data_IF_236912778177
#
_entry.id   IF_236912778177
#
_cell.length_a   1.000
_cell.length_b   1.000
_cell.length_c   1.000
_cell.angle_alpha   90.00
_cell.angle_beta   90.00
_cell.angle_gamma   90.00
#
_symmetry.space_group_name_H-M   'P 1'
#
loop_
_entity.id
_entity.type
_entity.pdbx_description
1 polymer ?
#
# COMPACT_ATOMS: atom_id res chain seq x y z
N UNK A 1 -10.53 9.06 -35.00
CA UNK A 1 -10.72 8.96 -32.99
C UNK A 1 -9.59 8.50 -32.51
N UNK A 2 -9.28 9.03 -31.82
CA UNK A 2 -8.24 8.00 -30.55
C UNK A 2 -9.44 7.68 -29.04
N UNK A 3 -9.67 6.43 -29.31
CA UNK A 3 -10.26 5.60 -28.24
C UNK A 3 -9.77 4.19 -27.52
N UNK A 4 -10.26 4.20 -26.28
CA UNK A 4 -9.83 2.45 -25.57
C UNK A 4 -11.29 2.32 -24.61
N UNK A 5 -11.23 0.84 -24.78
CA UNK A 5 -12.32 0.57 -23.50
C UNK A 5 -11.75 1.14 -22.39
N UNK A 6 -13.21 0.58 -21.22
CA UNK A 6 -13.42 1.10 -20.14
C UNK A 6 -13.44 -0.26 -19.81
N UNK A 7 -11.54 -0.67 -19.10
CA UNK A 7 -11.50 -2.11 -18.04
C UNK A 7 -12.12 -2.19 -16.84
N UNK A 8 -12.57 -2.95 -16.70
CA UNK A 8 -13.08 -3.16 -15.20
C UNK A 8 -11.81 -3.40 -13.79
N UNK A 9 -11.95 -4.04 -12.88
CA UNK A 9 -10.84 -4.30 -11.91
C UNK A 9 -9.93 -5.06 -11.66
N UNK A 10 -11.27 -6.60 -12.79
CA UNK A 10 -10.33 -8.05 -13.18
C UNK A 10 -9.24 -8.08 -14.36
N UNK A 11 -10.00 -7.09 -15.45
CA UNK A 11 -9.25 -6.51 -16.45
C UNK A 11 -7.67 -5.92 -16.58
N UNK A 12 -8.24 -4.52 -15.69
CA UNK A 12 -7.22 -3.92 -15.74
C UNK A 12 -6.16 -4.16 -15.03
N UNK A 13 -5.57 -5.18 -14.02
CA UNK A 13 -4.25 -5.84 -14.09
C UNK A 13 -3.71 -6.79 -14.87
N UNK A 14 -4.25 -7.39 -15.83
CA UNK A 14 -4.36 -8.17 -17.26
C UNK A 14 -3.67 -7.93 -18.02
N UNK A 15 -4.26 -6.10 -18.20
CA UNK A 15 -3.71 -5.56 -19.58
C UNK A 15 -2.74 -5.51 -19.78
N UNK A 16 -2.01 -5.89 -21.31
CA UNK A 16 -0.80 -6.17 -21.59
C UNK A 16 0.31 -4.98 -21.06
N UNK A 17 0.15 -3.70 -20.94
CA UNK A 17 0.94 -2.43 -20.61
C UNK A 17 0.94 -2.54 -19.19
N UNK A 18 0.01 -2.78 -18.26
CA UNK A 18 0.52 -3.07 -17.01
C UNK A 18 1.11 -4.00 -16.40
N UNK A 19 0.75 -5.23 -16.85
CA UNK A 19 2.11 -6.16 -16.97
C UNK A 19 3.12 -6.16 -16.97
N UNK A 20 3.68 -5.30 -17.96
CA UNK A 20 4.75 -5.27 -18.74
C UNK A 20 5.40 -3.93 -17.65
N UNK A 21 4.41 -3.32 -17.16
CA UNK A 21 5.23 -2.31 -16.56
C UNK A 21 5.00 -2.96 -14.79
N UNK A 22 4.19 -4.06 -14.61
CA UNK A 22 4.40 -4.42 -13.18
C UNK A 22 3.14 -3.04 -12.28
N UNK A 23 2.12 -2.84 -12.95
CA UNK A 23 1.50 -1.54 -12.21
C UNK A 23 0.60 -1.48 -10.91
N UNK A 24 0.57 -3.70 -10.81
CA UNK A 24 -0.47 -3.74 -9.98
C UNK A 24 0.67 -4.72 -8.95
N UNK A 25 0.67 -5.22 -7.70
CA UNK A 25 1.46 -5.75 -7.12
C UNK A 25 0.02 -6.64 -6.07
N UNK A 26 0.46 -8.43 -5.68
CA UNK A 26 0.25 -8.79 -4.92
C UNK A 26 0.77 -8.59 -3.51
N UNK A 27 -0.29 -8.17 -2.53
CA UNK A 27 0.42 -8.38 -1.16
C UNK A 27 -0.33 -8.27 -0.34
N UNK A 28 -0.10 -9.53 0.47
CA UNK A 28 -1.20 -10.86 1.09
C UNK A 28 -2.48 -10.97 1.26
N UNK A 29 -2.12 -11.42 -0.19
CA UNK A 29 -3.08 -11.95 -1.25
C UNK A 29 -4.24 -11.13 -2.06
N UNK A 30 -4.09 -9.74 -1.37
CA UNK A 30 -4.46 -8.82 -2.12
C UNK A 30 -3.92 -8.22 -3.69
N UNK A 31 -4.73 -8.22 -4.73
CA UNK A 31 -4.09 -7.45 -6.10
C UNK A 31 -4.72 -5.81 -5.68
N UNK A 32 -3.39 -4.96 -5.56
CA UNK A 32 -3.30 -3.53 -5.36
C UNK A 32 -2.44 -2.77 -6.44
N UNK A 33 -2.44 -1.53 -6.59
CA UNK A 33 -1.17 -0.88 -7.44
C UNK A 33 -0.20 -0.62 -6.82
N UNK A 34 0.77 -1.13 -7.59
CA UNK A 34 2.57 -0.88 -6.77
C UNK A 34 2.93 0.74 -6.91
N UNK A 35 3.79 0.97 -6.07
CA UNK A 35 4.45 2.55 -5.76
C UNK A 35 3.92 3.05 -7.38
N UNK A 36 4.31 4.08 -7.41
CA UNK A 36 4.19 5.36 -8.00
C UNK A 36 4.33 7.07 -7.78
N UNK A 37 5.10 7.66 -8.65
CA UNK A 37 5.75 6.97 -10.03
C UNK A 37 7.33 6.23 -9.77
N UNK A 38 7.46 5.82 -10.91
CA UNK A 38 8.52 4.16 -10.77
C UNK A 38 10.12 5.55 -11.00
N UNK A 39 10.61 5.96 -10.24
CA UNK A 39 11.96 6.46 -9.93
C UNK A 39 13.10 5.83 -10.75
N UNK A 40 13.52 6.05 -11.04
CA UNK A 40 15.26 5.65 -12.13
C UNK A 40 16.29 5.52 -10.99
N UNK A 41 16.61 6.33 -9.78
CA UNK A 41 17.61 6.29 -8.84
C UNK A 41 17.09 5.49 -7.89
N UNK A 42 15.93 5.08 -7.54
CA UNK A 42 15.28 4.98 -5.68
C UNK A 42 14.57 3.64 -5.97
N UNK A 43 14.28 2.60 -5.51
CA UNK A 43 13.44 1.65 -5.80
C UNK A 43 12.42 2.05 -4.58
N UNK A 44 11.28 1.62 -4.81
CA UNK A 44 10.15 1.92 -3.83
C UNK A 44 10.08 0.37 -2.80
N UNK A 45 10.06 0.68 -1.92
CA UNK A 45 9.55 -0.73 -0.99
C UNK A 45 7.76 -1.07 -0.93
N UNK A 46 7.80 -2.44 -1.63
CA UNK A 46 6.13 -2.99 -1.76
C UNK A 46 5.91 -2.51 0.34
N UNK A 47 5.16 -1.75 0.79
CA UNK A 47 4.48 -2.19 2.25
C UNK A 47 4.36 -3.39 2.17
N UNK A 48 4.15 -4.17 4.04
CA UNK A 48 3.30 -5.17 3.95
C UNK A 48 2.15 -5.04 4.19
N UNK A 49 1.31 -5.80 4.30
CA UNK A 49 -0.01 -5.80 4.19
C UNK A 49 -0.45 -5.76 5.74
N UNK A 50 0.32 -5.87 6.72
CA UNK A 50 -0.13 -5.47 8.14
C UNK A 50 0.74 -4.12 8.51
N UNK A 51 -0.46 -3.30 9.13
CA UNK A 51 0.57 -2.44 10.30
C UNK A 51 1.96 -2.98 10.97
N UNK A 52 2.84 -2.18 10.68
CA UNK A 52 4.04 -2.85 10.56
C UNK A 52 4.03 -2.42 12.78
N UNK A 53 3.92 -1.38 13.39
CA UNK A 53 3.59 -0.95 13.94
C UNK A 53 2.44 -0.82 15.27
N UNK A 54 2.02 -1.76 16.39
CA UNK A 54 0.82 -1.47 17.27
C UNK A 54 0.72 0.35 17.21
N UNK A 55 -0.61 0.23 17.63
CA UNK A 55 -1.01 1.70 17.83
C UNK A 55 0.00 2.22 19.58
N UNK A 56 -0.15 1.60 20.22
CA UNK A 56 0.49 1.93 21.72
C UNK A 56 2.16 2.15 20.78
N UNK A 57 2.78 1.01 20.35
CA UNK A 57 3.90 1.53 20.17
C UNK A 57 4.30 3.12 18.78
N UNK A 58 3.46 3.44 17.99
CA UNK A 58 3.53 4.63 17.29
C UNK A 58 3.32 5.80 18.70
N UNK A 59 2.17 5.89 19.68
CA UNK A 59 1.80 7.19 20.50
C UNK A 59 3.01 6.89 21.44
N UNK A 60 3.98 6.03 21.65
CA UNK A 60 5.16 5.93 22.66
C UNK A 60 6.00 6.98 21.81
N UNK A 61 6.37 6.54 20.50
CA UNK A 61 7.47 6.96 19.72
C UNK A 61 6.89 8.47 19.43
N UNK A 62 5.63 9.32 19.39
CA UNK A 62 5.47 10.55 19.54
C UNK A 62 5.90 10.91 20.78
N UNK A 63 6.29 10.61 22.07
CA UNK A 63 6.25 11.36 23.19
C UNK A 63 4.69 11.18 23.98
N UNK A 64 4.09 10.55 23.65
CA UNK A 64 2.78 10.13 24.52
C UNK A 64 3.02 9.41 25.90
N UNK A 65 2.71 9.90 27.05
CA UNK A 65 2.83 9.25 28.13
C UNK A 65 1.94 7.99 28.00
N UNK A 66 2.45 7.12 29.09
CA UNK A 66 2.30 5.69 29.12
C UNK A 66 0.38 5.58 29.78
N UNK A 67 0.37 6.09 30.69
CA UNK A 67 -1.16 6.38 31.68
C UNK A 67 -2.01 6.81 30.56
N UNK A 68 -1.49 8.10 29.39
CA UNK A 68 -2.01 8.22 28.33
C UNK A 68 -2.92 7.48 27.48
N UNK A 69 -1.49 6.21 26.74
CA UNK A 69 -2.20 5.58 25.69
C UNK A 69 -3.10 4.52 26.55
N UNK A 70 -2.89 3.91 27.75
CA UNK A 70 -3.74 3.27 27.94
C UNK A 70 -5.08 3.01 27.49
N UNK A 71 -6.00 3.88 28.03
CA UNK A 71 -7.48 4.03 27.24
C UNK A 71 -7.23 4.39 25.83
N UNK A 72 -6.62 4.25 25.17
CA UNK A 72 -6.32 4.36 23.89
C UNK A 72 -6.37 3.52 22.77
N UNK A 73 -5.45 2.53 23.46
CA UNK A 73 -5.76 1.07 22.73
C UNK A 73 -6.31 -0.13 23.50
N UNK A 74 -7.39 -0.32 22.54
CA UNK A 74 -8.71 -1.23 23.20
C UNK A 74 -7.93 -2.16 23.58
N UNK A 75 -8.48 -3.44 24.50
CA UNK A 75 -7.92 -4.68 25.19
C UNK A 75 -7.57 -5.60 23.88
#
# INVERSE_FOLDING_TARGET
ACFAPVLDWDEAPEHPHNVARGTFANVGGVVQPAPAPRFSRTAPVVPPATARDDGSTVLRRWGVAADAIAPLCGA
#
